data_IF_372366521219
#
_entry.id   IF_372366521219
#
_cell.length_a   1.000
_cell.length_b   1.000
_cell.length_c   1.000
_cell.angle_alpha   90.00
_cell.angle_beta   90.00
_cell.angle_gamma   90.00
#
_symmetry.space_group_name_H-M   'P 1'
#
loop_
_entity.id
_entity.type
_entity.pdbx_description
1 polymer ?
#
# COMPACT_ATOMS: atom_id res chain seq x y z
N UNK A 1 16.19 -44.66 36.48
CA UNK A 1 15.33 -43.19 36.39
C UNK A 1 14.02 -43.12 36.22
N UNK A 2 13.16 -42.42 37.06
CA UNK A 2 11.66 -42.08 36.81
C UNK A 2 11.46 -41.18 35.33
N UNK A 3 10.53 -41.33 33.92
CA UNK A 3 10.34 -40.72 33.21
C UNK A 3 9.40 -40.15 33.97
N UNK A 4 9.74 -38.58 33.46
CA UNK A 4 8.43 -37.63 33.75
C UNK A 4 7.79 -36.92 32.69
N UNK A 5 6.52 -37.66 32.62
CA UNK A 5 5.63 -37.52 31.03
C UNK A 5 5.52 -35.62 31.27
N UNK A 6 6.34 -35.45 30.13
CA UNK A 6 5.79 -33.88 29.80
C UNK A 6 4.20 -33.82 29.19
N UNK A 7 3.40 -33.00 30.28
CA UNK A 7 1.99 -32.89 29.68
C UNK A 7 2.06 -31.74 28.87
N UNK A 8 2.34 -31.53 27.34
CA UNK A 8 2.21 -30.71 26.92
C UNK A 8 1.21 -29.94 26.25
N UNK A 9 0.52 -28.73 27.14
CA UNK A 9 -0.35 -28.06 26.99
C UNK A 9 -0.21 -27.29 25.73
N UNK A 10 -1.23 -27.74 24.66
CA UNK A 10 -1.53 -27.28 23.36
C UNK A 10 -2.17 -26.00 23.59
N UNK A 11 -1.63 -24.69 23.51
CA UNK A 11 -2.01 -23.15 23.72
C UNK A 11 -2.31 -22.53 22.01
N UNK A 12 -3.83 -22.54 22.34
CA UNK A 12 -4.46 -22.50 20.78
C UNK A 12 -4.08 -20.68 20.69
N UNK A 13 -3.34 -20.60 20.09
CA UNK A 13 -3.16 -18.57 19.34
C UNK A 13 -4.10 -17.86 18.89
N UNK A 14 -4.98 -17.74 19.35
CA UNK A 14 -5.81 -16.66 18.52
C UNK A 14 -5.24 -15.69 18.29
N UNK A 15 -4.58 -15.36 17.56
CA UNK A 15 -4.00 -13.70 17.19
C UNK A 15 -5.26 -12.79 17.13
N UNK A 16 -5.78 -11.52 17.93
CA UNK A 16 -6.41 -10.97 17.43
C UNK A 16 -6.51 -10.33 15.76
N UNK A 17 -7.93 -10.58 15.19
CA UNK A 17 -7.89 -10.47 13.99
C UNK A 17 -7.74 -9.25 13.96
N UNK A 18 -6.65 -8.64 13.08
CA UNK A 18 -6.59 -7.38 13.15
C UNK A 18 -7.72 -6.53 11.81
N UNK A 19 -7.89 -5.76 11.98
CA UNK A 19 -9.08 -4.64 11.45
C UNK A 19 -8.43 -4.49 10.06
N UNK A 20 -6.77 -4.40 9.79
CA UNK A 20 -6.18 -4.11 8.44
C UNK A 20 -5.24 -5.44 8.14
N UNK A 21 -6.31 -6.82 8.56
CA UNK A 21 -5.47 -8.09 8.02
C UNK A 21 -6.18 -8.14 6.29
N UNK A 22 -4.58 -7.99 5.46
CA UNK A 22 -4.70 -8.04 3.96
C UNK A 22 -6.14 -9.04 3.86
N UNK A 23 -6.58 -10.34 4.11
CA UNK A 23 -7.28 -11.21 4.26
C UNK A 23 -8.58 -11.68 3.58
N UNK A 24 -9.12 -11.44 2.23
CA UNK A 24 -10.38 -11.30 1.41
C UNK A 24 -11.08 -11.47 2.49
N UNK A 25 -11.76 -10.25 2.72
CA UNK A 25 -12.93 -10.28 4.12
C UNK A 25 -14.47 -10.05 2.84
N UNK A 26 -15.44 -10.89 2.90
CA UNK A 26 -16.45 -10.62 1.75
C UNK A 26 -16.82 -9.33 1.71
N UNK A 27 -16.75 -8.53 2.88
CA UNK A 27 -17.13 -7.15 2.92
C UNK A 27 -16.65 -6.34 1.94
N UNK A 28 -15.69 -6.36 1.71
CA UNK A 28 -14.39 -5.69 0.46
C UNK A 28 -14.95 -5.90 -0.55
N UNK A 29 -15.18 -7.44 -0.92
CA UNK A 29 -15.79 -7.74 -2.27
C UNK A 29 -17.13 -7.17 -2.65
N UNK A 30 -18.17 -6.67 -1.79
CA UNK A 30 -19.56 -6.41 -2.04
C UNK A 30 -19.62 -5.36 -2.23
N UNK A 31 -18.01 -4.17 -1.42
CA UNK A 31 -17.80 -2.78 -1.64
C UNK A 31 -17.22 -2.42 -3.02
N UNK A 32 -16.14 -3.30 -3.74
CA UNK A 32 -15.83 -3.40 -5.24
C UNK A 32 -17.08 -3.88 -6.14
N UNK A 33 -18.03 -4.95 -5.86
CA UNK A 33 -19.23 -5.22 -6.65
C UNK A 33 -20.32 -4.06 -6.72
N UNK A 34 -20.70 -3.65 -5.88
CA UNK A 34 -21.40 -2.05 -5.58
C UNK A 34 -21.06 -1.04 -6.59
N UNK A 35 -19.65 -0.64 -6.06
CA UNK A 35 -18.95 0.33 -6.88
C UNK A 35 -18.77 0.39 -8.02
N UNK A 36 -18.59 -1.29 -8.87
CA UNK A 36 -18.57 -1.07 -9.94
C UNK A 36 -19.40 -1.19 -10.71
N UNK A 37 -20.93 -1.63 -9.74
CA UNK A 37 -22.38 -1.86 -10.54
C UNK A 37 -22.83 -0.27 -10.73
N UNK A 38 -22.45 0.57 -10.10
CA UNK A 38 -22.92 1.81 -9.78
C UNK A 38 -22.10 2.75 -10.84
N UNK A 39 -20.89 2.53 -11.14
CA UNK A 39 -20.16 3.39 -12.24
C UNK A 39 -20.43 2.79 -13.76
N UNK A 40 -20.69 1.68 -13.69
CA UNK A 40 -21.39 1.41 -15.44
C UNK A 40 -22.73 1.71 -15.13
N UNK A 41 -23.20 1.65 -14.48
CA UNK A 41 -25.31 2.61 -14.11
C UNK A 41 -24.47 4.28 -14.76
N UNK A 42 -23.69 4.83 -13.80
CA UNK A 42 -23.16 6.16 -13.97
C UNK A 42 -23.11 6.20 -15.75
N UNK A 43 -21.92 5.64 -16.06
CA UNK A 43 -21.41 5.81 -17.51
C UNK A 43 -22.64 5.00 -18.40
N UNK A 44 -23.52 4.80 -18.05
CA UNK A 44 -24.62 4.23 -19.59
C UNK A 44 -25.87 5.57 -18.84
N UNK A 45 -25.78 6.27 -18.10
CA UNK A 45 -26.18 7.27 -18.11
C UNK A 45 -25.63 8.43 -18.57
N UNK A 46 -24.45 8.66 -18.18
CA UNK A 46 -23.63 9.69 -19.41
C UNK A 46 -23.58 9.83 -20.80
N UNK A 47 -23.49 9.02 -21.27
CA UNK A 47 -23.59 8.15 -22.53
C UNK A 47 -24.93 8.46 -23.30
N UNK A 48 -25.82 8.16 -22.50
CA UNK A 48 -27.67 8.38 -23.12
C UNK A 48 -27.63 10.01 -23.02
N UNK A 49 -26.68 10.61 -22.16
CA UNK A 49 -27.26 12.44 -21.90
C UNK A 49 -26.54 13.27 -23.04
N UNK A 50 -24.80 12.01 -23.88
CA UNK A 50 -24.43 12.69 -24.51
C UNK A 50 -24.04 12.59 -25.39
N UNK A 51 -24.97 11.68 -26.05
CA UNK A 51 -25.63 11.59 -27.38
C UNK A 51 -26.72 11.63 -27.99
N UNK A 52 -28.18 12.00 -26.92
CA UNK A 52 -29.44 12.48 -26.94
C UNK A 52 -29.13 13.93 -27.36
N UNK A 53 -29.58 14.64 -28.63
CA UNK A 53 -29.70 15.87 -28.92
C UNK A 53 -30.61 17.09 -28.25
N UNK A 54 -30.11 18.32 -27.72
CA UNK A 54 -30.75 19.28 -26.82
C UNK A 54 -32.40 19.32 -27.63
N UNK A 55 -32.95 18.87 -28.64
CA UNK A 55 -34.03 19.35 -29.27
C UNK A 55 -34.45 17.88 -28.33
N UNK A 56 -34.44 16.47 -28.39
CA UNK A 56 -34.80 15.71 -27.73
C UNK A 56 -35.40 16.17 -26.15
N UNK A 57 -33.91 16.53 -25.66
CA UNK A 57 -34.10 16.76 -24.00
C UNK A 57 -35.22 18.43 -23.58
N UNK A 58 -35.18 19.16 -24.62
CA UNK A 58 -36.36 20.12 -24.45
C UNK A 58 -37.50 19.51 -24.53
N UNK A 59 -37.96 18.52 -25.56
CA UNK A 59 -39.07 18.11 -25.31
C UNK A 59 -39.41 17.26 -24.47
N UNK A 60 -38.16 16.50 -23.52
CA UNK A 60 -38.76 15.75 -22.36
C UNK A 60 -38.62 16.37 -21.37
N UNK A 61 -38.73 18.00 -21.69
CA UNK A 61 -38.85 18.92 -20.61
C UNK A 61 -37.67 19.56 -19.43
N UNK A 62 -36.38 19.09 -19.90
CA UNK A 62 -35.19 19.46 -19.29
C UNK A 62 -34.42 20.42 -19.74
N UNK A 63 -34.98 21.79 -19.64
CA UNK A 63 -34.54 22.56 -20.09
C UNK A 63 -32.86 23.98 -19.55
N UNK A 64 -32.75 23.22 -18.41
CA UNK A 64 -31.64 23.92 -17.94
C UNK A 64 -30.26 22.98 -17.94
N UNK A 65 -29.86 22.23 -18.73
CA UNK A 65 -28.83 21.14 -18.60
C UNK A 65 -27.36 22.15 -19.13
N UNK A 66 -26.29 21.65 -18.52
CA UNK A 66 -25.17 22.70 -19.49
C UNK A 66 -24.97 22.10 -20.58
N UNK A 67 -24.34 23.08 -21.53
CA UNK A 67 -23.93 23.40 -22.81
C UNK A 67 -23.27 21.70 -23.50
N UNK A 68 -22.98 20.85 -24.54
CA UNK A 68 -22.57 19.79 -24.48
C UNK A 68 -21.68 19.64 -24.99
N UNK A 69 -20.71 20.74 -25.04
CA UNK A 69 -19.15 20.96 -24.63
C UNK A 69 -18.55 20.20 -23.50
N UNK A 70 -19.47 20.26 -22.28
CA UNK A 70 -19.30 19.46 -20.68
C UNK A 70 -19.06 18.10 -21.31
N UNK A 71 -19.91 17.24 -22.19
CA UNK A 71 -19.59 16.00 -22.47
C UNK A 71 -17.93 15.70 -22.96
N UNK A 72 -17.49 17.03 -23.64
CA UNK A 72 -16.09 16.56 -24.27
C UNK A 72 -15.16 17.05 -23.14
N UNK A 73 -15.01 18.03 -21.96
CA UNK A 73 -14.58 18.93 -21.10
C UNK A 73 -14.35 17.60 -20.08
N UNK A 74 -15.45 17.24 -19.67
CA UNK A 74 -14.95 15.77 -18.40
C UNK A 74 -14.34 14.59 -18.87
N UNK A 75 -14.50 14.30 -19.98
CA UNK A 75 -13.32 12.95 -20.35
C UNK A 75 -12.01 13.21 -20.51
N UNK A 76 -11.84 14.70 -21.05
CA UNK A 76 -10.31 15.55 -21.31
C UNK A 76 -9.90 15.86 -19.87
N UNK A 77 -10.77 16.58 -18.93
CA UNK A 77 -10.26 16.54 -17.65
C UNK A 77 -10.00 15.54 -16.71
N UNK A 78 -10.83 14.40 -16.63
CA UNK A 78 -10.32 13.37 -15.93
C UNK A 78 -8.88 12.44 -16.62
N UNK A 79 -8.52 13.11 -17.55
CA UNK A 79 -7.49 12.20 -18.35
C UNK A 79 -6.40 13.42 -17.55
N UNK A 80 -6.33 15.20 -17.91
CA UNK A 80 -5.39 15.56 -17.47
C UNK A 80 -5.56 15.17 -15.95
N UNK A 81 -6.38 14.84 -15.24
CA UNK A 81 -6.74 14.94 -13.86
C UNK A 81 -4.95 13.32 -13.45
N UNK A 82 -5.71 12.79 -14.16
CA UNK A 82 -4.93 10.99 -14.26
C UNK A 82 -3.45 11.23 -14.14
N UNK A 83 -3.07 11.74 -15.76
CA UNK A 83 -1.62 12.13 -16.28
C UNK A 83 -1.06 13.13 -15.21
N UNK A 84 -1.95 13.97 -15.00
CA UNK A 84 -0.98 15.20 -14.36
C UNK A 84 -0.85 14.44 -12.99
N UNK A 85 -1.98 14.10 -12.38
CA UNK A 85 -1.92 13.31 -11.02
C UNK A 85 -1.04 12.65 -11.05
N UNK A 86 -0.07 11.69 -11.60
CA UNK A 86 0.63 10.64 -11.78
C UNK A 86 1.48 11.43 -12.09
N UNK A 87 1.77 12.17 -13.00
CA UNK A 87 2.92 13.15 -13.11
C UNK A 87 3.40 14.09 -11.52
N UNK A 88 2.37 14.27 -11.05
CA UNK A 88 2.67 15.09 -9.81
C UNK A 88 3.21 14.54 -8.86
N UNK A 89 2.52 13.33 -8.60
CA UNK A 89 3.10 11.87 -7.62
C UNK A 89 4.23 11.34 -7.98
N UNK A 90 5.04 11.16 -9.20
CA UNK A 90 5.94 10.82 -9.78
C UNK A 90 7.22 11.85 -9.30
N UNK A 91 6.91 13.46 -9.64
CA UNK A 91 7.85 14.49 -9.81
C UNK A 91 7.93 14.15 -7.82
N UNK A 92 6.65 14.33 -6.79
CA UNK A 92 6.85 14.10 -5.54
C UNK A 92 7.81 13.32 -4.62
N UNK A 93 7.75 12.02 -5.39
CA UNK A 93 7.96 10.76 -4.52
C UNK A 93 9.76 10.68 -5.33
N UNK A 94 9.78 11.32 -6.59
CA UNK A 94 11.72 11.64 -6.51
C UNK A 94 12.15 13.07 -6.07
N UNK A 95 11.50 13.45 -5.19
CA UNK A 95 12.14 14.54 -4.51
C UNK A 95 11.80 14.25 -3.04
N UNK A 96 11.04 13.36 -2.97
CA UNK A 96 11.29 12.90 -1.19
C UNK A 96 12.20 11.33 -1.06
N UNK A 97 12.14 10.61 -2.06
CA UNK A 97 13.10 9.60 -2.10
C UNK A 97 14.57 9.45 -3.04
N UNK A 98 15.70 9.38 -1.91
CA UNK A 98 16.98 8.94 -2.47
C UNK A 98 16.87 8.66 -3.62
N UNK A 99 18.00 9.72 -4.61
CA UNK A 99 18.06 9.42 -6.11
C UNK A 99 18.50 7.49 -6.61
N UNK A 100 17.82 7.08 -7.50
CA UNK A 100 17.64 6.03 -7.91
C UNK A 100 19.02 5.21 -7.73
N UNK A 101 20.16 6.45 -8.19
CA UNK A 101 21.65 5.94 -8.39
C UNK A 101 22.26 5.82 -7.00
N UNK A 102 21.73 5.66 -5.93
CA UNK A 102 22.11 5.92 -4.37
C UNK A 102 22.10 4.32 -4.30
N UNK A 103 23.64 3.76 -3.25
CA UNK A 103 23.62 2.78 -2.84
C UNK A 103 22.51 2.45 -1.44
N UNK A 104 22.26 3.66 -1.14
CA UNK A 104 21.48 3.59 -0.19
C UNK A 104 19.76 3.23 -0.21
N UNK A 105 19.53 2.66 -1.20
CA UNK A 105 18.53 1.86 -1.53
C UNK A 105 18.42 1.31 -1.59
N UNK A 106 19.33 -0.09 -1.40
CA UNK A 106 19.81 -1.32 -1.34
C UNK A 106 20.77 -1.80 -0.11
N UNK A 107 20.80 -0.48 1.12
CA UNK A 107 21.67 -0.90 2.04
C UNK A 107 20.24 -0.19 3.22
N UNK A 108 19.78 -1.62 4.17
CA UNK A 108 19.06 -0.88 5.59
C UNK A 108 19.82 -1.28 6.72
N UNK A 109 19.39 -0.70 7.79
CA UNK A 109 19.69 -0.85 8.70
C UNK A 109 20.36 -1.95 9.75
N UNK A 110 19.59 -3.07 8.39
CA UNK A 110 20.10 -4.56 8.77
C UNK A 110 21.19 -5.18 8.72
N UNK A 111 22.39 -4.42 7.54
CA UNK A 111 23.39 -4.71 7.07
C UNK A 111 24.09 -3.91 6.84
N UNK A 112 24.80 -2.94 7.88
CA UNK A 112 25.90 -1.70 8.11
C UNK A 112 26.94 -2.11 7.05
N UNK A 113 27.23 -3.47 7.00
CA UNK A 113 28.75 -4.12 6.32
C UNK A 113 28.59 -3.33 4.88
N UNK A 114 27.37 -4.46 4.35
CA UNK A 114 27.35 -3.84 2.36
C UNK A 114 27.36 -2.34 2.37
N UNK A 115 27.16 -1.44 3.22
CA UNK A 115 26.78 0.11 3.13
C UNK A 115 28.15 0.31 3.11
N UNK A 116 29.18 -0.23 3.80
CA UNK A 116 30.47 0.39 4.15
C UNK A 116 31.51 0.07 2.99
N UNK A 117 31.34 -0.94 2.24
CA UNK A 117 31.68 -1.38 1.23
C UNK A 117 31.61 -0.51 -0.32
N UNK A 118 30.26 -0.36 -0.31
CA UNK A 118 29.69 0.18 -1.61
C UNK A 118 29.33 1.80 -1.41
N UNK A 119 29.86 2.22 -0.26
CA UNK A 119 29.81 3.67 0.05
C UNK A 119 31.11 4.56 -0.58
N UNK A 120 32.30 4.19 -1.02
CA UNK A 120 32.77 4.83 -1.86
C UNK A 120 32.91 5.54 -2.89
N UNK A 121 31.81 5.96 -3.54
CA UNK A 121 31.88 6.28 -4.99
C UNK A 121 30.00 7.20 -4.95
N UNK A 122 29.62 7.61 -3.29
CA UNK A 122 28.36 8.46 -3.61
C UNK A 122 28.43 9.23 -2.38
N UNK A 123 28.66 10.73 -3.10
CA UNK A 123 28.85 12.07 -2.93
C UNK A 123 27.58 12.34 -1.52
N UNK A 124 29.16 12.37 -0.63
CA UNK A 124 28.50 12.92 1.16
C UNK A 124 27.56 14.03 0.95
N UNK A 125 27.51 14.76 0.32
CA UNK A 125 26.96 16.09 -0.22
C UNK A 125 24.73 16.13 -0.39
N UNK A 126 25.21 15.23 -0.91
CA UNK A 126 23.58 14.48 -1.53
C UNK A 126 23.01 14.13 -0.77
N UNK A 127 23.63 13.38 0.50
CA UNK A 127 23.28 12.47 1.38
C UNK A 127 22.68 13.48 2.27
N UNK A 128 23.25 14.46 2.59
CA UNK A 128 23.06 16.00 4.06
C UNK A 128 22.03 16.79 3.12
N UNK A 129 22.09 17.19 1.92
CA UNK A 129 20.66 17.65 1.43
C UNK A 129 19.49 16.81 1.64
N UNK A 130 19.19 15.59 1.23
CA UNK A 130 18.37 15.03 1.63
C UNK A 130 17.78 14.20 3.17
N UNK A 131 18.47 14.59 4.05
CA UNK A 131 18.19 14.25 5.10
C UNK A 131 18.01 15.66 5.82
N UNK A 132 18.56 16.48 5.49
CA UNK A 132 17.77 17.68 5.64
C UNK A 132 16.23 18.00 5.57
N UNK A 133 16.22 17.98 4.25
CA UNK A 133 14.89 17.55 3.98
C UNK A 133 14.00 16.75 4.01
N UNK A 134 14.34 15.66 4.47
CA UNK A 134 13.33 14.65 5.31
C UNK A 134 13.04 15.12 6.59
N UNK A 135 14.04 15.38 7.32
CA UNK A 135 13.75 16.31 9.04
C UNK A 135 12.48 17.13 8.74
N UNK A 136 12.87 18.37 7.72
CA UNK A 136 11.67 19.26 7.30
C UNK A 136 10.48 18.77 6.80
N UNK A 137 10.08 17.64 6.40
CA UNK A 137 8.99 17.19 5.53
C UNK A 137 8.58 15.85 6.23
N UNK A 138 9.25 15.55 7.31
CA UNK A 138 9.05 14.29 8.30
C UNK A 138 7.97 15.12 9.34
N UNK A 139 6.42 15.23 8.89
CA UNK A 139 5.49 15.54 9.63
C UNK A 139 4.89 13.88 10.01
N UNK A 140 5.51 13.44 11.85
CA UNK A 140 5.26 11.97 12.32
C UNK A 140 3.42 13.05 12.88
N UNK A 141 2.26 12.83 12.35
CA UNK A 141 1.32 12.55 13.11
C UNK A 141 1.97 11.58 14.17
N UNK A 142 1.49 11.72 15.81
CA UNK A 142 1.47 11.04 17.08
C UNK A 142 0.28 9.74 16.07
N UNK A 143 0.74 9.11 15.73
CA UNK A 143 -0.28 8.24 14.80
C UNK A 143 0.58 6.52 14.28
N UNK A 144 0.25 5.67 15.52
CA UNK A 144 -0.15 4.16 15.30
C UNK A 144 -0.50 3.35 13.70
N UNK A 145 0.06 4.43 12.88
CA UNK A 145 -0.51 3.59 11.56
C UNK A 145 0.52 2.33 10.98
N UNK A 146 1.12 2.35 12.30
CA UNK A 146 2.22 0.69 12.04
C UNK A 146 2.27 0.55 13.27
N UNK A 147 1.87 -0.03 13.74
CA UNK A 147 2.54 -1.21 15.55
C UNK A 147 4.01 -1.42 15.04
N UNK A 148 5.11 -0.69 16.08
CA UNK A 148 6.39 -1.37 15.96
C UNK A 148 5.87 -2.63 15.45
N UNK A 149 6.28 -3.02 14.15
CA UNK A 149 6.98 -4.64 13.78
C UNK A 149 7.06 -5.09 14.71
N UNK A 150 5.97 -6.05 15.76
CA UNK A 150 6.94 -6.95 16.36
C UNK A 150 7.41 -8.30 15.37
N UNK A 151 9.22 -7.76 15.38
CA UNK A 151 9.89 -8.64 14.38
C UNK A 151 10.41 -9.50 15.81
N UNK A 152 9.47 -10.54 16.18
CA UNK A 152 9.64 -12.08 16.88
C UNK A 152 10.86 -12.05 16.29
N UNK A 153 11.95 -11.84 17.38
CA UNK A 153 13.35 -12.14 17.24
C UNK A 153 13.97 -13.05 16.78
N UNK A 154 14.61 -13.32 15.23
CA UNK A 154 14.89 -14.30 14.61
C UNK A 154 15.18 -15.71 15.38
N UNK A 155 15.63 -15.43 16.67
CA UNK A 155 16.40 -16.21 17.93
C UNK A 155 15.09 -16.61 18.61
N UNK A 156 13.99 -15.77 19.00
CA UNK A 156 13.04 -16.42 19.25
C UNK A 156 12.24 -17.44 18.81
N UNK A 157 12.02 -16.99 17.28
CA UNK A 157 11.29 -17.91 16.37
C UNK A 157 12.26 -19.31 16.08
N UNK A 158 13.88 -19.30 16.10
CA UNK A 158 14.34 -20.06 15.48
C UNK A 158 14.25 -21.08 16.91
N UNK A 159 14.44 -20.48 17.82
CA UNK A 159 14.13 -21.53 19.51
C UNK A 159 13.05 -21.87 19.82
N UNK A 160 11.63 -21.23 18.88
CA UNK A 160 10.52 -22.18 18.76
C UNK A 160 10.76 -23.54 18.03
N UNK A 161 11.60 -23.16 16.85
CA UNK A 161 10.73 -23.94 15.75
C UNK A 161 12.07 -25.47 15.59
N UNK A 162 13.34 -24.63 16.35
CA UNK A 162 14.40 -25.84 16.70
C UNK A 162 14.43 -26.53 17.59
N UNK A 163 13.92 -26.21 18.71
CA UNK A 163 13.95 -26.50 20.12
C UNK A 163 12.64 -27.43 20.72
N UNK A 164 11.52 -26.88 19.94
CA UNK A 164 10.19 -27.89 19.96
C UNK A 164 10.27 -28.90 18.74
N UNK A 165 11.48 -29.31 18.22
CA UNK A 165 11.70 -30.94 17.49
C UNK A 165 11.10 -31.57 18.54
N UNK A 166 10.26 -32.76 18.58
CA UNK A 166 10.58 -33.83 19.50
C UNK A 166 11.57 -34.82 18.64
N UNK A 167 12.21 -35.47 19.20
CA UNK A 167 13.32 -36.09 18.84
C UNK A 167 12.23 -37.20 17.90
N UNK A 168 13.63 -37.27 16.51
CA UNK A 168 13.28 -37.68 15.67
C UNK A 168 13.59 -39.11 15.64
N UNK A 169 12.54 -40.21 16.16
CA UNK A 169 12.64 -41.39 16.10
C UNK A 169 13.24 -42.12 14.83
N UNK A 170 14.58 -42.00 14.92
CA UNK A 170 15.16 -42.79 14.09
C UNK A 170 15.83 -43.83 14.58
N UNK A 171 15.87 -44.96 15.34
CA UNK A 171 16.48 -46.02 15.42
C UNK A 171 15.76 -47.62 15.67
N UNK A 172 15.91 -48.60 14.88
CA UNK A 172 14.95 -49.34 15.21
C UNK A 172 13.37 -50.09 15.24
#
# INVERSE_FOLDING_TARGET
MPAIPIQMKRYKITLPKSANTPAPSTERGIQGFVTYATSWSVFCLYLIWAYISHDYLHAIGITYLPSRWWAIIIPWGLLFALFGGTGIYLWMNRRLVHPLSSINLVCDATNPQLGTLLRNDASEADREYFELQQEKYAFIPDGSVMPPTLDLSLDWVNKQLYLQQPPRVWDS
#
